data_IF_297443871358
#
_entry.id   IF_297443871358
#
_cell.length_a   1.000
_cell.length_b   1.000
_cell.length_c   1.000
_cell.angle_alpha   90.00
_cell.angle_beta   90.00
_cell.angle_gamma   90.00
#
_symmetry.space_group_name_H-M   'P 1'
#
loop_
_entity.id
_entity.type
_entity.pdbx_description
1 polymer ?
#
# COMPACT_ATOMS: atom_id res chain seq x y z
N UNK A 1 -3.52 6.70 15.90
CA UNK A 1 -4.62 6.76 15.47
C UNK A 1 -5.13 5.63 14.98
N UNK A 2 -4.12 4.50 14.34
CA UNK A 2 -4.23 3.40 13.54
C UNK A 2 -4.86 2.16 14.23
N UNK A 3 -4.49 2.00 15.64
CA UNK A 3 -5.02 1.36 16.76
C UNK A 3 -6.58 1.29 16.53
N UNK A 4 -7.13 2.34 15.87
CA UNK A 4 -8.56 2.90 16.08
C UNK A 4 -9.18 2.54 14.85
N UNK A 5 -8.07 1.93 13.57
CA UNK A 5 -8.71 1.47 12.47
C UNK A 5 -8.86 2.97 11.52
N UNK A 6 -8.45 4.47 12.20
CA UNK A 6 -8.12 4.90 11.22
C UNK A 6 -6.04 5.37 10.43
N UNK A 7 -6.41 4.56 9.40
CA UNK A 7 -5.21 4.30 8.75
C UNK A 7 -4.98 5.60 7.60
N UNK A 8 -4.22 5.88 7.11
CA UNK A 8 -4.18 7.04 5.83
C UNK A 8 -2.71 6.12 5.00
N UNK A 9 -3.67 6.07 3.53
CA UNK A 9 -2.28 5.43 2.82
C UNK A 9 -1.24 5.99 2.22
N UNK A 10 0.20 5.27 1.62
CA UNK A 10 0.81 6.30 1.37
C UNK A 10 0.51 6.69 -0.06
N UNK A 11 0.94 7.39 -0.68
CA UNK A 11 0.85 8.09 -2.15
C UNK A 11 1.14 6.84 -2.43
N UNK A 12 2.04 5.84 -2.85
CA UNK A 12 2.94 4.83 -3.69
C UNK A 12 1.62 4.05 -4.04
N UNK A 13 0.83 4.43 -4.17
CA UNK A 13 -0.89 2.90 -4.72
C UNK A 13 -0.39 1.94 -5.64
N UNK A 14 -0.37 1.15 -6.10
CA UNK A 14 -0.24 -0.27 -6.68
C UNK A 14 -1.56 -0.55 -7.42
N UNK A 15 -2.40 -0.14 -8.68
CA UNK A 15 -2.86 -1.01 -9.36
C UNK A 15 -3.12 -2.86 -9.47
N UNK A 16 -4.07 -3.38 -9.32
CA UNK A 16 -3.86 -4.66 -9.86
C UNK A 16 -4.81 -5.13 -10.00
N UNK A 17 -5.96 -5.16 -11.34
CA UNK A 17 -7.37 -5.89 -11.58
C UNK A 17 -8.32 -5.80 -10.87
N UNK A 18 -9.08 -4.38 -10.52
CA UNK A 18 -9.90 -3.60 -9.88
C UNK A 18 -9.32 -3.26 -8.34
N UNK A 19 -8.33 -3.29 -7.76
CA UNK A 19 -8.28 -3.19 -6.39
C UNK A 19 -6.81 -2.05 -7.01
N UNK A 20 -6.76 -1.08 -6.18
CA UNK A 20 -5.40 -0.40 -5.36
C UNK A 20 -5.17 -0.78 -4.04
N UNK A 21 -4.19 -0.96 -3.96
CA UNK A 21 -3.14 -1.54 -3.17
C UNK A 21 -2.23 -0.52 -2.66
N UNK A 22 -1.89 0.11 -0.75
CA UNK A 22 -0.86 0.51 -0.46
C UNK A 22 -0.63 0.18 1.07
N UNK A 23 0.51 0.70 1.68
CA UNK A 23 -0.02 0.41 2.85
C UNK A 23 0.16 2.21 3.94
N UNK A 24 0.22 1.60 5.23
CA UNK A 24 -0.19 2.87 5.67
C UNK A 24 0.94 3.99 6.67
N UNK A 25 1.16 5.26 5.84
CA UNK A 25 1.97 5.97 5.79
C UNK A 25 2.88 5.92 7.31
N UNK A 26 1.45 5.59 8.44
CA UNK A 26 1.95 5.75 9.64
C UNK A 26 2.43 4.68 10.03
N UNK A 27 2.09 3.44 10.40
CA UNK A 27 2.22 2.06 10.71
C UNK A 27 2.52 0.54 10.05
N UNK A 28 2.68 0.97 7.92
CA UNK A 28 2.91 0.13 7.38
C UNK A 28 2.03 -0.96 6.95
N UNK A 29 0.93 -0.97 7.94
CA UNK A 29 0.04 -1.85 7.65
C UNK A 29 -0.61 -1.99 6.37
N UNK A 30 -0.98 -2.98 5.58
CA UNK A 30 -1.15 -3.45 4.17
C UNK A 30 -3.07 -2.74 3.99
N UNK A 31 -3.10 -2.11 2.98
CA UNK A 31 -4.17 -1.55 3.02
C UNK A 31 -4.69 -1.71 1.07
N UNK A 32 -6.13 -1.74 0.95
CA UNK A 32 -7.00 -2.30 -0.14
C UNK A 32 -8.27 -1.25 -0.39
N UNK A 33 -8.71 -0.89 -1.46
CA UNK A 33 -9.31 -0.57 -1.97
C UNK A 33 -9.88 -0.64 -3.52
N UNK A 34 -11.34 -1.03 -3.52
CA UNK A 34 -11.56 -0.46 -5.07
C UNK A 34 -11.72 0.97 -5.57
N UNK A 35 -12.21 1.30 -6.76
CA UNK A 35 -11.93 2.19 -7.38
C UNK A 35 -12.83 3.42 -6.71
N UNK A 36 -14.34 2.84 -6.52
CA UNK A 36 -15.07 3.79 -5.69
C UNK A 36 -14.85 3.55 -3.63
N UNK A 37 -14.28 2.35 -3.56
CA UNK A 37 -14.12 2.01 -2.01
C UNK A 37 -13.15 2.91 -1.25
N UNK A 38 -13.19 2.70 0.43
CA UNK A 38 -12.42 3.75 0.96
C UNK A 38 -10.78 2.38 1.30
N UNK A 39 -10.45 3.25 1.92
CA UNK A 39 -8.95 2.33 2.08
C UNK A 39 -9.50 1.47 3.60
N UNK A 40 -8.70 0.33 3.54
CA UNK A 40 -9.06 -0.54 4.89
C UNK A 40 -8.12 -1.49 5.05
N UNK A 41 -8.00 -1.98 6.13
CA UNK A 41 -6.67 -3.37 5.98
C UNK A 41 -7.87 -4.50 5.98
N UNK A 42 -7.02 -5.44 4.55
CA UNK A 42 -7.70 -6.34 4.23
C UNK A 42 -7.81 -7.30 5.36
N UNK A 43 -9.20 -8.09 5.77
CA UNK A 43 -9.52 -9.19 6.63
C UNK A 43 -9.37 -10.17 6.49
N UNK A 44 -8.82 -11.49 6.70
CA UNK A 44 -8.49 -13.25 6.43
C UNK A 44 -8.07 -13.07 5.35
N UNK A 45 -6.90 -12.05 4.97
CA UNK A 45 -6.47 -11.99 3.57
C UNK A 45 -5.08 -11.50 3.78
N UNK A 46 -3.87 -11.57 3.16
CA UNK A 46 -2.71 -10.89 3.00
C UNK A 46 -2.46 -10.27 1.80
N UNK A 47 -2.08 -9.28 1.68
CA UNK A 47 -1.20 -8.54 0.65
C UNK A 47 0.17 -9.33 0.42
N UNK A 48 0.73 -9.54 -0.80
CA UNK A 48 1.74 -10.00 -1.38
C UNK A 48 2.18 -9.04 -2.42
N UNK A 49 3.87 -8.38 -1.49
CA UNK A 49 4.18 -7.04 -2.20
C UNK A 49 5.54 -7.78 -2.67
N UNK A 50 5.63 -7.69 -4.49
CA UNK A 50 6.24 -7.88 -4.95
C UNK A 50 7.94 -7.14 -4.65
N UNK A 51 9.17 -7.71 -4.51
CA UNK A 51 10.31 -6.47 -3.89
C UNK A 51 10.52 -5.24 -4.94
N UNK A 52 10.56 -4.35 -4.54
CA UNK A 52 10.85 -3.21 -5.27
C UNK A 52 12.30 -3.50 -5.95
N UNK A 53 12.55 -3.62 -6.70
CA UNK A 53 14.26 -4.01 -7.13
C UNK A 53 14.43 -1.88 -6.71
N UNK A 54 15.52 -2.44 -6.09
CA UNK A 54 15.93 -0.76 -5.82
C UNK A 54 16.18 -0.48 -7.14
N UNK A 55 16.11 0.82 -7.58
CA UNK A 55 16.41 1.65 -9.38
C UNK A 55 17.91 1.78 -8.44
N UNK A 56 18.76 1.23 -8.57
CA UNK A 56 20.15 1.34 -8.79
C UNK A 56 20.18 3.22 -9.24
N UNK A 57 20.79 3.61 -8.15
CA UNK A 57 21.14 5.06 -9.13
C UNK A 57 22.57 4.90 -9.98
N UNK A 58 22.33 5.33 -11.17
CA UNK A 58 23.50 5.13 -11.99
C UNK A 58 24.37 5.67 -11.24
N UNK A 59 25.64 5.13 -11.80
CA UNK A 59 26.78 5.51 -11.04
C UNK A 59 27.53 6.67 -12.18
N UNK A 60 27.35 7.86 -11.35
CA UNK A 60 27.98 9.14 -12.28
C UNK A 60 27.12 10.17 -12.93
N UNK A 61 26.02 11.27 -12.10
CA UNK A 61 26.47 12.52 -11.80
C UNK A 61 26.77 13.16 -11.26
#
# INVERSE_FOLDING_TARGET
MCRLGRHKAAPDEVWNRGYFFSQCSACGADLVRTAAGKWHVPKGRKIVWKPKKPRGRAPGE
#
